data_IF_542191697416
#
_entry.id   IF_542191697416
#
_cell.length_a   1.000
_cell.length_b   1.000
_cell.length_c   1.000
_cell.angle_alpha   90.00
_cell.angle_beta   90.00
_cell.angle_gamma   90.00
#
_symmetry.space_group_name_H-M   'P 1'
#
loop_
_entity.id
_entity.type
_entity.pdbx_description
1 polymer ?
#
# COMPACT_ATOMS: atom_id res chain seq x y z
N UNK A 1 28.09 66.21 -34.89
CA UNK A 1 26.98 64.85 -35.12
C UNK A 1 27.34 63.96 -35.27
N UNK A 2 27.31 63.48 -33.88
CA UNK A 2 27.56 61.92 -33.82
C UNK A 2 25.93 60.81 -33.46
N UNK A 3 26.22 60.30 -34.37
CA UNK A 3 25.10 59.05 -34.75
C UNK A 3 25.03 57.96 -33.25
N UNK A 4 23.96 57.90 -32.42
CA UNK A 4 24.26 56.78 -31.58
C UNK A 4 23.30 55.73 -32.31
N UNK A 5 24.12 54.69 -32.75
CA UNK A 5 23.23 53.22 -32.85
C UNK A 5 22.94 52.60 -31.64
N UNK A 6 21.57 52.59 -31.60
CA UNK A 6 20.76 51.33 -30.51
C UNK A 6 21.13 50.15 -31.08
N UNK A 7 21.63 49.11 -30.99
CA UNK A 7 21.45 47.86 -30.95
C UNK A 7 20.60 47.42 -30.14
N UNK A 8 19.29 46.99 -30.34
CA UNK A 8 18.57 45.87 -29.68
C UNK A 8 18.57 44.81 -29.22
N UNK A 9 18.98 44.40 -28.54
CA UNK A 9 19.10 42.74 -28.06
C UNK A 9 17.83 42.32 -28.02
N UNK A 10 17.89 41.17 -28.75
CA UNK A 10 15.95 40.64 -28.65
C UNK A 10 16.98 39.34 -27.94
N UNK A 11 16.75 39.08 -26.56
CA UNK A 11 16.65 37.92 -25.53
C UNK A 11 14.98 36.93 -26.40
N UNK A 12 15.67 36.37 -27.01
CA UNK A 12 14.43 35.13 -27.03
C UNK A 12 14.56 34.19 -26.04
N UNK A 13 13.48 34.30 -25.29
CA UNK A 13 13.43 33.43 -24.18
C UNK A 13 12.85 32.14 -24.66
N UNK A 14 13.80 30.95 -25.12
CA UNK A 14 13.27 29.78 -24.83
C UNK A 14 12.94 29.28 -23.79
N UNK A 15 11.25 28.81 -24.25
CA UNK A 15 10.61 28.25 -23.13
C UNK A 15 11.13 26.92 -23.43
N UNK A 16 11.79 26.35 -22.34
CA UNK A 16 11.67 25.25 -22.13
C UNK A 16 10.64 24.52 -22.04
N UNK A 17 10.05 23.98 -22.62
CA UNK A 17 8.29 23.11 -22.67
C UNK A 17 9.27 21.84 -22.06
N UNK A 18 9.13 21.61 -20.70
CA UNK A 18 9.33 20.43 -20.23
C UNK A 18 8.35 19.29 -20.67
N UNK A 19 8.97 18.42 -21.84
CA UNK A 19 8.53 17.45 -21.95
C UNK A 19 8.08 16.24 -20.95
N UNK A 20 6.86 16.50 -20.43
CA UNK A 20 6.11 15.49 -19.59
C UNK A 20 6.18 14.52 -20.33
N UNK A 21 7.22 13.04 -19.90
CA UNK A 21 7.13 12.04 -20.51
C UNK A 21 5.79 11.66 -20.13
N UNK A 22 4.74 10.89 -20.69
CA UNK A 22 3.10 10.49 -20.65
C UNK A 22 3.28 8.92 -20.59
N UNK A 23 3.55 8.31 -19.60
CA UNK A 23 3.09 6.92 -19.48
C UNK A 23 2.20 6.51 -20.42
N UNK A 24 2.69 5.65 -21.24
CA UNK A 24 1.98 4.65 -22.17
C UNK A 24 1.57 3.55 -22.18
N UNK A 25 0.75 2.66 -22.26
CA UNK A 25 0.65 1.34 -21.86
C UNK A 25 1.73 0.46 -22.72
N UNK A 26 2.09 -0.18 -22.30
CA UNK A 26 2.94 -1.45 -23.34
C UNK A 26 2.47 -2.67 -23.30
N UNK A 27 1.47 -3.62 -22.60
CA UNK A 27 1.26 -4.64 -22.54
C UNK A 27 0.22 -4.95 -21.32
N UNK A 28 -0.68 -5.39 -21.67
CA UNK A 28 -1.60 -6.21 -20.56
C UNK A 28 -1.73 -7.60 -20.50
N UNK A 29 -2.01 -8.00 -19.39
CA UNK A 29 -2.27 -9.18 -19.52
C UNK A 29 -3.35 -9.77 -17.92
N UNK A 30 -4.17 -10.46 -18.86
CA UNK A 30 -5.34 -10.96 -18.40
C UNK A 30 -5.29 -11.93 -17.34
N UNK A 31 -5.29 -12.12 -15.90
CA UNK A 31 -5.10 -13.02 -14.91
C UNK A 31 -5.89 -14.21 -14.64
N UNK A 32 -6.76 -14.41 -15.20
CA UNK A 32 -7.50 -15.86 -15.93
C UNK A 32 -6.40 -16.91 -16.25
N UNK A 33 -5.98 -16.11 -17.36
CA UNK A 33 -5.25 -16.77 -18.03
C UNK A 33 -4.02 -17.40 -17.26
N UNK A 34 -3.52 -17.44 -15.90
CA UNK A 34 -2.53 -18.12 -14.63
C UNK A 34 -3.18 -19.04 -14.13
N UNK A 35 -5.08 -18.56 -13.85
CA UNK A 35 -5.64 -19.78 -13.03
C UNK A 35 -6.76 -20.36 -13.95
N UNK A 36 -6.67 -20.78 -15.10
CA UNK A 36 -8.03 -21.13 -15.93
C UNK A 36 -8.79 -22.30 -15.28
N UNK A 37 -10.11 -21.78 -14.89
CA UNK A 37 -10.91 -22.39 -14.57
C UNK A 37 -11.76 -22.50 -12.91
N UNK A 38 -10.91 -20.93 -12.68
CA UNK A 38 -11.23 -20.79 -11.33
C UNK A 38 -12.08 -19.82 -11.44
N UNK A 39 -13.06 -19.53 -11.04
CA UNK A 39 -14.19 -18.66 -11.40
C UNK A 39 -14.16 -17.51 -11.11
N UNK A 40 -13.29 -16.70 -10.31
CA UNK A 40 -12.65 -15.12 -9.98
C UNK A 40 -11.29 -15.05 -9.69
N UNK A 41 -10.81 -14.03 -10.34
CA UNK A 41 -9.38 -13.98 -9.79
C UNK A 41 -9.10 -12.09 -10.08
N UNK A 42 -8.20 -11.76 -9.05
CA UNK A 42 -8.01 -10.11 -9.15
C UNK A 42 -6.62 -10.17 -8.29
N UNK A 43 -5.73 -9.38 -9.45
CA UNK A 43 -4.31 -9.37 -8.75
C UNK A 43 -4.33 -7.68 -7.92
N UNK A 44 -4.00 -7.39 -7.08
CA UNK A 44 -3.91 -6.45 -6.18
C UNK A 44 -2.49 -5.75 -6.25
N UNK A 45 -1.79 -6.68 -4.94
CA UNK A 45 -0.38 -6.33 -5.01
C UNK A 45 0.50 -6.87 -5.50
N UNK A 46 1.71 -6.13 -6.50
CA UNK A 46 2.83 -7.16 -7.37
C UNK A 46 3.99 -6.21 -6.58
N UNK A 47 5.12 -7.54 -6.93
CA UNK A 47 6.04 -7.27 -6.83
C UNK A 47 6.83 -7.91 -8.21
N UNK A 48 8.40 -7.33 -8.28
CA UNK A 48 9.25 -7.55 -9.38
C UNK A 48 10.36 -8.05 -9.07
N UNK A 49 11.01 -9.26 -9.77
CA UNK A 49 12.27 -10.03 -9.59
C UNK A 49 13.29 -8.82 -9.78
N UNK A 50 14.11 -8.93 -8.76
CA UNK A 50 15.49 -8.12 -9.56
C UNK A 50 16.02 -8.05 -10.37
N UNK A 51 16.43 -8.96 -11.27
CA UNK A 51 16.37 -8.83 -12.93
C UNK A 51 15.63 -8.25 -13.66
N UNK A 52 14.13 -8.00 -13.08
CA UNK A 52 13.29 -7.33 -14.31
C UNK A 52 12.37 -7.95 -14.91
N UNK A 53 12.35 -9.37 -14.67
CA UNK A 53 11.94 -10.44 -15.87
C UNK A 53 10.73 -11.44 -15.31
N UNK A 54 10.45 -10.78 -14.09
CA UNK A 54 9.06 -11.65 -13.43
C UNK A 54 8.37 -10.64 -12.61
N UNK A 55 6.87 -10.46 -12.82
CA UNK A 55 5.77 -10.09 -11.53
C UNK A 55 5.49 -11.06 -10.78
N UNK A 56 5.29 -11.33 -10.00
CA UNK A 56 4.68 -11.99 -8.55
C UNK A 56 3.41 -11.29 -8.18
N UNK A 57 2.10 -11.65 -8.31
CA UNK A 57 1.12 -10.57 -7.86
C UNK A 57 0.20 -11.66 -6.65
N UNK A 58 -0.87 -11.13 -5.65
CA UNK A 58 -1.62 -11.27 -5.05
C UNK A 58 -2.57 -11.88 -5.82
N UNK A 59 -3.26 -12.70 -5.54
CA UNK A 59 -4.84 -12.91 -6.08
C UNK A 59 -5.93 -13.33 -4.67
N UNK A 60 -6.26 -12.73 -3.84
CA UNK A 60 -7.17 -12.84 -3.03
C UNK A 60 -8.41 -13.73 -3.46
N UNK A 61 -8.81 -13.25 -4.24
CA UNK A 61 -10.13 -14.71 -4.96
C UNK A 61 -9.95 -16.28 -5.17
N UNK A 62 -8.26 -16.00 -5.09
CA UNK A 62 -7.95 -17.38 -5.76
C UNK A 62 -7.53 -17.95 -5.13
N UNK A 63 -7.12 -17.22 -4.03
CA UNK A 63 -6.37 -17.57 -2.87
C UNK A 63 -4.80 -18.16 -2.84
N UNK A 64 -4.12 -17.48 -4.25
CA UNK A 64 -2.73 -17.75 -4.90
C UNK A 64 -1.99 -16.62 -5.32
N UNK A 65 -0.79 -17.04 -5.37
CA UNK A 65 -0.12 -15.63 -6.31
C UNK A 65 0.00 -16.31 -7.73
N UNK A 66 -0.30 -15.56 -8.90
CA UNK A 66 -0.03 -15.57 -9.88
C UNK A 66 1.45 -14.68 -10.20
N UNK A 67 2.18 -15.33 -11.43
CA UNK A 67 3.08 -15.48 -11.79
C UNK A 67 3.28 -14.60 -13.44
N UNK A 68 3.86 -13.80 -13.88
CA UNK A 68 3.87 -13.50 -15.29
C UNK A 68 5.40 -12.78 -15.71
N UNK A 69 5.84 -13.81 -17.02
CA UNK A 69 7.24 -13.43 -17.27
C UNK A 69 6.81 -11.93 -18.43
N UNK A 70 7.94 -10.84 -17.87
CA UNK A 70 7.41 -9.67 -18.32
C UNK A 70 9.03 -9.41 -19.13
N UNK A 71 9.24 -10.33 -19.52
CA UNK A 71 10.94 -10.66 -20.20
C UNK A 71 10.72 -9.64 -21.70
N UNK A 72 9.78 -9.54 -22.29
CA UNK A 72 9.14 -8.67 -23.19
C UNK A 72 7.99 -8.47 -22.73
N UNK A 73 7.92 -6.84 -21.98
CA UNK A 73 6.64 -6.43 -21.61
C UNK A 73 5.52 -6.22 -22.24
N UNK A 74 5.94 -6.01 -24.09
CA UNK A 74 4.78 -5.67 -24.87
C UNK A 74 3.77 -7.09 -25.10
N UNK A 75 4.64 -8.09 -24.44
CA UNK A 75 4.09 -9.54 -24.61
C UNK A 75 3.95 -10.53 -23.24
N UNK A 76 3.38 -10.17 -22.76
CA UNK A 76 3.77 -10.86 -21.18
C UNK A 76 3.33 -12.29 -21.19
N UNK A 77 3.39 -12.99 -20.44
CA UNK A 77 3.22 -14.53 -20.82
C UNK A 77 3.08 -15.16 -19.44
N UNK A 78 1.86 -16.31 -19.12
CA UNK A 78 1.85 -17.03 -17.95
C UNK A 78 2.56 -17.19 -17.45
N UNK A 79 3.51 -17.83 -16.07
CA UNK A 79 3.79 -18.69 -15.63
C UNK A 79 3.16 -19.38 -14.75
N UNK A 80 1.72 -19.13 -14.19
CA UNK A 80 1.14 -19.97 -13.48
C UNK A 80 0.83 -19.55 -12.16
N UNK A 81 0.36 -20.31 -11.78
CA UNK A 81 0.17 -19.76 -9.97
C UNK A 81 0.63 -20.69 -8.83
N UNK A 82 0.79 -19.84 -7.68
CA UNK A 82 1.03 -21.16 -6.63
C UNK A 82 -0.57 -20.93 -5.89
N UNK A 83 -1.05 -22.24 -5.61
CA UNK A 83 -1.98 -22.30 -4.12
C UNK A 83 -1.26 -21.67 -2.93
N UNK A 84 -1.68 -20.44 -2.30
CA UNK A 84 -1.09 -20.70 -1.18
C UNK A 84 -2.51 -20.28 -0.01
N UNK A 85 -3.43 -21.64 -0.06
CA UNK A 85 -4.57 -22.60 0.73
C UNK A 85 -5.24 -21.03 1.32
N UNK A 86 -5.38 -20.01 1.54
CA UNK A 86 -5.85 -18.67 2.31
C UNK A 86 -5.29 -17.42 1.09
N UNK A 87 -6.55 -16.12 1.45
CA UNK A 87 -5.87 -14.90 1.19
C UNK A 87 -4.94 -14.51 0.98
N UNK A 88 -3.95 -13.99 0.00
CA UNK A 88 -2.57 -13.66 0.16
C UNK A 88 -2.94 -12.12 -0.16
N UNK A 89 -3.22 -10.88 0.84
CA UNK A 89 -3.17 -9.52 0.88
C UNK A 89 -1.82 -8.63 0.81
N UNK A 90 -0.39 -9.06 0.39
CA UNK A 90 0.26 -8.63 -0.18
C UNK A 90 1.46 -9.69 -0.77
N UNK A 91 2.58 -9.00 -1.13
CA UNK A 91 3.71 -9.73 -1.28
C UNK A 91 4.68 -9.04 -1.84
N UNK A 92 6.35 -9.02 -1.26
CA UNK A 92 6.75 -8.60 -1.46
C UNK A 92 8.13 -9.68 -1.90
N UNK A 93 9.35 -9.18 -2.97
CA UNK A 93 10.02 -10.58 -3.25
C UNK A 93 11.47 -9.64 -2.59
N UNK A 94 12.59 -10.23 -2.17
CA UNK A 94 13.97 -10.50 -1.78
C UNK A 94 14.60 -11.54 -2.33
N UNK A 95 16.05 -11.42 -2.81
CA UNK A 95 17.02 -12.38 -2.87
C UNK A 95 16.33 -13.50 -3.46
N UNK A 96 15.46 -14.11 -4.13
CA UNK A 96 14.23 -14.98 -4.97
C UNK A 96 13.76 -15.50 -4.06
N UNK A 97 13.22 -15.27 -2.78
CA UNK A 97 12.08 -15.62 -1.68
C UNK A 97 10.85 -14.19 -2.10
N UNK A 98 10.03 -15.23 -2.08
CA UNK A 98 8.59 -13.87 -1.89
C UNK A 98 8.39 -14.38 -0.31
N UNK A 99 7.65 -13.00 -0.22
CA UNK A 99 7.10 -13.07 0.91
C UNK A 99 6.14 -12.71 0.85
N UNK A 100 4.83 -13.38 1.09
CA UNK A 100 3.46 -13.08 1.62
C UNK A 100 2.69 -13.08 2.65
N UNK A 101 1.98 -11.70 2.61
CA UNK A 101 0.91 -11.51 4.02
C UNK A 101 -0.19 -12.29 3.34
N UNK A 102 -0.62 -13.50 4.39
CA UNK A 102 -1.88 -14.66 4.47
C UNK A 102 -2.81 -13.80 5.51
N UNK A 103 -4.00 -14.03 4.89
CA UNK A 103 -5.23 -13.58 5.97
C UNK A 103 -5.84 -14.83 6.20
N UNK A 104 -6.29 -15.28 7.48
CA UNK A 104 -6.57 -16.60 7.64
C UNK A 104 -7.51 -16.53 8.88
N UNK A 105 -8.37 -15.27 9.20
CA UNK A 105 -9.00 -14.47 9.71
C UNK A 105 -10.36 -15.35 9.70
N UNK A 106 -10.97 -15.97 10.81
CA UNK A 106 -12.21 -16.42 10.60
C UNK A 106 -13.41 -15.00 10.61
N UNK A 107 -13.39 -14.41 10.76
CA UNK A 107 -13.98 -13.26 11.16
C UNK A 107 -13.32 -11.83 11.87
N UNK A 108 -13.97 -10.83 11.44
CA UNK A 108 -13.36 -9.36 12.37
C UNK A 108 -12.84 -9.40 13.80
N UNK A 109 -14.08 -10.24 14.45
CA UNK A 109 -13.02 -10.70 16.15
C UNK A 109 -12.26 -11.07 16.59
N UNK A 110 -11.71 -11.98 14.94
CA UNK A 110 -10.35 -13.52 15.49
C UNK A 110 -9.96 -13.20 14.21
N UNK A 111 -8.56 -12.27 13.85
CA UNK A 111 -8.32 -11.76 13.30
C UNK A 111 -6.82 -12.91 13.75
N UNK A 112 -6.61 -12.95 12.49
CA UNK A 112 -5.38 -13.99 12.07
C UNK A 112 -4.63 -14.01 10.86
N UNK A 113 -3.32 -14.35 10.93
CA UNK A 113 -2.48 -14.78 10.04
C UNK A 113 -1.15 -14.99 9.98
N UNK A 114 -0.59 -15.26 8.91
CA UNK A 114 0.99 -15.50 8.95
C UNK A 114 1.44 -14.89 8.06
N UNK A 115 3.08 -14.82 8.09
CA UNK A 115 4.14 -14.52 7.14
C UNK A 115 4.44 -15.66 6.15
N UNK A 116 4.45 -16.37 4.69
CA UNK A 116 4.68 -16.89 4.44
C UNK A 116 5.55 -16.54 3.20
N UNK A 117 6.58 -17.71 3.36
CA UNK A 117 7.96 -17.54 2.48
C UNK A 117 8.32 -18.60 1.73
N UNK A 118 8.40 -18.18 0.26
CA UNK A 118 8.34 -19.09 -0.50
C UNK A 118 9.73 -19.54 -1.62
N UNK A 119 10.57 -20.03 -1.96
CA UNK A 119 11.40 -20.05 -2.77
C UNK A 119 10.71 -20.27 -4.18
N UNK A 120 11.30 -19.02 -5.23
CA UNK A 120 10.36 -18.84 -6.06
C UNK A 120 11.10 -19.14 -7.01
N UNK A 121 12.59 -19.96 -7.01
CA UNK A 121 12.47 -20.95 -8.28
C UNK A 121 12.09 -22.44 -7.95
N UNK A 122 12.01 -23.05 -7.10
CA UNK A 122 11.41 -24.31 -6.78
C UNK A 122 9.79 -24.15 -6.27
N UNK A 123 9.10 -22.76 -6.07
CA UNK A 123 7.47 -22.93 -5.57
C UNK A 123 7.39 -23.26 -4.21
N UNK A 124 8.69 -23.76 -3.54
CA UNK A 124 7.83 -24.25 -2.09
C UNK A 124 8.33 -23.46 -0.78
N UNK A 125 7.15 -23.57 -0.02
CA UNK A 125 7.66 -22.70 1.43
C UNK A 125 8.54 -23.42 1.91
N UNK A 126 9.26 -21.88 1.90
CA UNK A 126 10.67 -22.19 2.95
C UNK A 126 10.21 -22.25 4.82
N UNK A 127 9.32 -21.15 4.83
CA UNK A 127 9.13 -20.61 6.04
C UNK A 127 7.32 -20.05 6.33
N UNK A 128 7.06 -20.44 7.83
CA UNK A 128 5.76 -19.73 7.75
C UNK A 128 5.78 -19.76 9.29
N UNK A 129 5.53 -18.27 9.58
CA UNK A 129 5.99 -17.33 10.71
C UNK A 129 4.54 -16.75 11.35
N UNK A 130 4.12 -17.33 12.30
CA UNK A 130 2.59 -16.80 12.51
C UNK A 130 2.70 -15.47 12.96
N UNK A 131 1.63 -14.25 12.81
CA UNK A 131 1.96 -13.40 12.94
C UNK A 131 0.87 -12.94 14.50
N UNK A 132 -0.01 -13.50 14.34
CA UNK A 132 -1.33 -13.42 15.71
C UNK A 132 -2.01 -12.15 15.27
N UNK A 133 -2.13 -11.73 13.93
CA UNK A 133 -3.31 -10.82 13.25
C UNK A 133 -3.74 -10.91 12.17
N UNK A 134 -4.12 -9.85 11.71
CA UNK A 134 -4.52 -10.11 9.84
C UNK A 134 -3.78 -9.14 9.38
N UNK A 135 -2.75 -9.63 8.57
CA UNK A 135 -1.59 -8.90 7.69
C UNK A 135 -2.53 -8.36 6.42
N UNK A 136 -1.71 -6.88 6.30
CA UNK A 136 -2.10 -6.62 5.06
C UNK A 136 -1.06 -5.69 4.01
N UNK A 137 -0.41 -5.49 4.62
CA UNK A 137 1.06 -4.74 3.66
C UNK A 137 2.26 -5.69 3.95
N UNK A 138 2.98 -6.07 3.38
CA UNK A 138 4.57 -6.54 3.77
C UNK A 138 5.73 -5.57 3.01
N UNK A 139 6.26 -5.02 3.59
CA UNK A 139 8.05 -4.59 3.12
C UNK A 139 9.22 -5.89 3.54
N UNK A 140 10.32 -5.65 2.89
CA UNK A 140 11.23 -6.85 3.01
C UNK A 140 12.78 -5.61 3.06
N UNK A 141 13.41 -5.36 4.23
CA UNK A 141 14.28 -4.61 4.10
C UNK A 141 15.55 -4.45 3.10
N UNK A 142 16.13 -3.39 2.87
CA UNK A 142 16.89 -3.46 1.36
C UNK A 142 18.43 -4.38 2.05
N UNK A 143 19.00 -4.71 2.92
CA UNK A 143 19.85 -5.58 3.29
C UNK A 143 18.94 -6.87 3.49
N UNK A 144 17.47 -6.99 3.19
CA UNK A 144 17.11 -8.71 3.10
C UNK A 144 17.33 -9.12 4.96
N UNK A 145 16.99 -8.77 5.87
CA UNK A 145 17.51 -9.78 6.79
C UNK A 145 16.45 -9.17 7.99
N UNK A 146 14.95 -8.38 7.94
CA UNK A 146 13.69 -8.10 8.42
C UNK A 146 12.75 -8.37 7.65
N UNK A 147 11.65 -8.29 8.29
CA UNK A 147 10.64 -7.79 7.23
C UNK A 147 9.38 -6.53 7.77
N UNK A 148 8.76 -5.95 7.78
CA UNK A 148 7.80 -5.27 8.15
C UNK A 148 6.55 -5.36 7.56
N UNK A 149 5.38 -5.77 8.64
CA UNK A 149 4.05 -6.42 7.93
C UNK A 149 3.39 -5.36 9.02
N UNK A 150 2.12 -4.23 8.34
CA UNK A 150 0.86 -3.49 8.70
C UNK A 150 0.32 -4.65 9.48
N UNK A 151 -0.01 -4.96 10.63
CA UNK A 151 -1.50 -6.26 11.15
C UNK A 151 -2.45 -4.95 11.48
N UNK A 152 -3.40 -4.73 10.31
CA UNK A 152 -4.59 -3.74 9.95
C UNK A 152 -5.44 -4.39 11.24
N UNK A 153 -5.97 -5.65 11.47
CA UNK A 153 -7.18 -6.06 12.31
C UNK A 153 -8.42 -5.57 12.06
N UNK A 154 -8.74 -5.33 10.34
CA UNK A 154 -9.56 -4.72 9.94
C UNK A 154 -11.19 -5.06 10.35
N UNK A 155 -11.72 -3.37 10.84
CA UNK A 155 -12.96 -3.06 11.37
C UNK A 155 -13.90 -3.74 10.18
N UNK A 156 -15.08 -3.89 11.21
CA UNK A 156 -16.65 -4.49 10.17
C UNK A 156 -17.44 -3.24 10.48
N UNK A 157 -17.50 -2.30 8.91
CA UNK A 157 -18.01 -1.15 8.88
C UNK A 157 -19.72 -1.47 9.07
N UNK A 158 -20.28 -2.44 9.01
CA UNK A 158 -21.63 -3.23 8.88
C UNK A 158 -22.31 -3.53 10.23
N UNK A 159 -21.31 -3.64 10.87
CA UNK A 159 -21.67 -3.80 12.89
C UNK A 159 -21.50 -2.50 13.51
N UNK A 160 -22.56 -2.00 14.19
CA UNK A 160 -22.76 -1.26 15.23
C UNK A 160 -22.86 0.33 14.75
N UNK A 161 -23.53 0.42 13.64
CA UNK A 161 -23.15 1.68 12.85
C UNK A 161 -21.26 2.73 12.51
N UNK A 162 -20.57 1.48 12.19
CA UNK A 162 -19.10 1.79 12.21
C UNK A 162 -18.42 1.81 13.06
N UNK A 163 -18.76 1.78 14.55
CA UNK A 163 -17.98 2.40 15.68
C UNK A 163 -17.35 2.12 16.13
N UNK A 164 -16.45 3.09 16.51
CA UNK A 164 -14.95 2.80 17.33
C UNK A 164 -14.84 3.04 18.99
N UNK A 165 -14.26 1.86 19.08
CA UNK A 165 -13.00 0.91 18.69
C UNK A 165 -13.81 -0.61 18.66
N UNK A 166 -13.08 -1.05 17.63
CA UNK A 166 -13.20 -2.53 17.28
C UNK A 166 -12.15 -3.48 17.37
N UNK A 167 -12.52 -4.07 19.00
CA UNK A 167 -10.79 -4.71 19.35
C UNK A 167 -10.49 -6.08 18.88
N UNK A 168 -9.76 -6.79 18.32
CA UNK A 168 -7.98 -5.68 18.46
C UNK A 168 -7.76 -5.19 17.82
N UNK A 169 -7.20 -3.74 17.85
CA UNK A 169 -6.65 -2.82 17.22
C UNK A 169 -5.50 -3.11 16.25
N UNK A 170 -4.59 -2.89 15.52
CA UNK A 170 -3.84 -3.21 14.85
C UNK A 170 -2.57 -2.78 15.45
N UNK A 171 -1.54 -3.40 14.75
CA UNK A 171 0.07 -3.34 15.60
C UNK A 171 1.00 -3.62 14.10
N UNK A 172 2.11 -2.67 14.28
CA UNK A 172 3.35 -3.74 13.08
C UNK A 172 4.21 -4.85 13.54
N UNK A 173 4.09 -5.54 12.89
CA UNK A 173 4.85 -6.87 13.11
C UNK A 173 6.27 -6.81 12.44
N UNK A 174 7.48 -7.12 13.44
CA UNK A 174 8.93 -6.96 12.22
C UNK A 174 9.52 -8.20 12.38
N UNK A 175 9.75 -8.91 11.60
CA UNK A 175 9.98 -10.47 11.61
C UNK A 175 11.59 -10.29 11.33
N UNK A 176 12.55 -11.08 11.70
CA UNK A 176 13.74 -11.11 11.49
C UNK A 176 13.67 -12.37 10.59
N UNK A 177 14.31 -12.15 9.58
CA UNK A 177 14.15 -12.99 8.46
C UNK A 177 15.65 -14.05 8.61
N UNK A 178 16.07 -14.05 9.28
CA UNK A 178 17.54 -14.97 10.05
C UNK A 178 17.07 -16.26 10.57
N UNK A 179 16.19 -15.45 11.99
CA UNK A 179 16.15 -16.74 13.21
C UNK A 179 14.72 -16.52 13.42
N UNK A 180 13.56 -16.18 12.34
CA UNK A 180 12.25 -15.87 12.49
C UNK A 180 11.19 -15.52 13.89
N UNK A 181 12.55 -14.65 14.47
CA UNK A 181 11.90 -14.11 15.54
C UNK A 181 11.17 -12.60 15.42
N UNK A 182 9.74 -12.56 15.69
CA UNK A 182 9.06 -11.70 16.08
C UNK A 182 8.85 -10.13 17.08
N UNK A 183 9.23 -9.10 16.35
CA UNK A 183 8.74 -8.05 17.30
C UNK A 183 7.59 -7.13 17.17
N UNK A 184 6.77 -7.37 18.24
CA UNK A 184 5.63 -6.34 17.90
C UNK A 184 5.51 -4.91 18.20
N UNK A 185 5.37 -4.04 17.05
CA UNK A 185 5.17 -2.55 17.95
C UNK A 185 3.42 -2.15 17.76
N UNK A 186 3.64 -1.52 19.68
CA UNK A 186 1.94 -1.17 19.94
C UNK A 186 1.92 0.47 18.94
N UNK A 187 1.07 0.68 18.53
CA UNK A 187 0.51 1.79 17.63
C UNK A 187 -0.67 2.63 18.92
N UNK A 188 -1.10 1.49 19.67
CA UNK A 188 -2.12 2.22 20.58
C UNK A 188 -1.76 3.77 21.34
N UNK A 189 -2.74 4.71 20.93
CA UNK A 189 -2.68 5.99 21.58
C UNK A 189 -1.68 7.20 20.71
N UNK A 190 -0.96 6.74 19.74
CA UNK A 190 -0.67 7.62 18.46
C UNK A 190 -1.60 8.36 17.69
N UNK A 191 -2.55 8.21 17.72
CA UNK A 191 -3.36 8.64 16.70
C UNK A 191 -4.70 9.48 17.37
N UNK A 192 -5.15 10.71 16.80
CA UNK A 192 -5.85 11.24 17.64
C UNK A 192 -7.31 11.08 17.88
N UNK A 193 -7.72 9.70 16.20
CA UNK A 193 -8.77 9.22 16.09
C UNK A 193 -8.86 8.23 16.13
N UNK A 194 -10.03 7.55 16.98
CA UNK A 194 -9.81 6.08 17.52
C UNK A 194 -8.57 5.82 17.88
N UNK A 195 -7.96 6.33 18.83
CA UNK A 195 -6.61 6.32 19.47
C UNK A 195 -6.61 4.84 20.00
N UNK A 196 -7.27 3.97 20.62
CA UNK A 196 -7.89 2.36 20.98
C UNK A 196 -7.75 1.41 19.88
N UNK A 197 -7.57 2.16 18.47
CA UNK A 197 -8.29 1.15 17.34
C UNK A 197 -6.83 1.52 16.54
N UNK A 198 -5.62 1.84 16.35
CA UNK A 198 -5.19 1.60 14.96
C UNK A 198 -5.17 0.48 14.37
N UNK A 199 -5.32 1.26 12.60
CA UNK A 199 -5.80 0.37 11.68
C UNK A 199 -4.01 0.80 10.84
N UNK A 200 -2.96 0.36 10.62
CA UNK A 200 -1.86 0.25 10.06
C UNK A 200 -2.32 -0.57 8.50
N UNK A 201 -2.33 0.41 7.73
CA UNK A 201 -2.94 0.18 6.39
C UNK A 201 -1.14 -0.65 5.43
N UNK A 202 -0.13 0.49 4.95
CA UNK A 202 0.61 0.09 4.10
C UNK A 202 2.29 0.24 5.12
N UNK A 203 2.85 -0.56 4.77
CA UNK A 203 4.45 -0.26 5.22
C UNK A 203 5.67 -0.39 4.11
N UNK A 204 6.65 0.45 4.30
CA UNK A 204 7.52 0.68 3.45
C UNK A 204 8.87 0.90 4.23
N UNK A 205 10.32 0.32 3.70
CA UNK A 205 11.73 0.34 4.51
C UNK A 205 12.39 1.31 3.45
N UNK A 206 12.96 2.41 4.30
CA UNK A 206 14.30 3.10 3.36
C UNK A 206 15.67 2.22 3.51
N UNK A 207 16.90 2.69 3.50
CA UNK A 207 18.03 2.20 3.33
C UNK A 207 18.57 2.29 4.68
N UNK A 208 18.07 3.24 5.53
CA UNK A 208 18.61 3.39 6.91
C UNK A 208 17.72 1.87 7.68
N UNK A 209 16.75 1.03 6.96
CA UNK A 209 16.24 0.52 7.80
C UNK A 209 14.97 0.75 8.66
N UNK A 210 14.51 2.37 8.22
CA UNK A 210 13.38 2.59 9.20
C UNK A 210 12.20 2.94 8.35
N UNK A 211 11.13 2.11 9.03
CA UNK A 211 9.72 1.50 8.48
C UNK A 211 9.15 3.06 8.56
N UNK A 212 8.66 3.45 7.62
CA UNK A 212 7.00 4.22 7.65
C UNK A 212 5.75 3.69 7.39
N UNK A 213 4.99 3.99 7.68
CA UNK A 213 3.51 3.34 8.17
C UNK A 213 2.46 4.15 8.33
N UNK A 214 1.42 3.76 7.36
CA UNK A 214 0.03 4.73 7.14
C UNK A 214 -1.06 3.93 8.52
N UNK A 215 -1.52 4.53 8.99
CA UNK A 215 -3.02 4.34 9.69
C UNK A 215 -4.05 4.95 8.76
N UNK A 216 -4.45 4.63 7.87
CA UNK A 216 -5.69 5.31 6.63
C UNK A 216 -6.56 5.93 7.72
N UNK A 217 -7.54 4.83 8.15
CA UNK A 217 -8.98 5.13 9.23
C UNK A 217 -8.49 6.20 10.60
N UNK A 218 -7.03 6.34 10.88
CA UNK A 218 -6.55 7.23 11.60
C UNK A 218 -6.47 8.51 11.60
N UNK A 219 -5.93 8.60 9.82
CA UNK A 219 -5.55 9.74 9.23
C UNK A 219 -4.42 10.47 9.76
N UNK A 220 -3.12 9.30 9.98
CA UNK A 220 -1.99 9.28 11.00
C UNK A 220 -0.96 8.39 10.11
N UNK A 221 0.62 9.17 10.28
CA UNK A 221 1.72 8.43 9.73
C UNK A 221 2.36 7.96 11.27
N UNK A 222 3.20 6.56 10.50
CA UNK A 222 4.38 6.52 11.48
C UNK A 222 5.72 6.08 11.57
N UNK A 223 6.35 6.82 11.81
CA UNK A 223 7.78 5.89 11.82
C UNK A 223 8.95 5.41 13.30
N UNK A 224 8.83 4.03 12.61
CA UNK A 224 9.68 3.21 13.14
C UNK A 224 11.13 2.74 12.84
N UNK A 225 12.09 2.73 13.57
CA UNK A 225 13.39 2.36 13.38
C UNK A 225 13.16 0.61 13.58
N UNK A 226 14.70 0.08 12.96
CA UNK A 226 14.41 -1.46 12.65
C UNK A 226 14.52 -2.11 13.99
N UNK A 227 14.57 -1.54 15.77
CA UNK A 227 14.32 -2.21 16.67
C UNK A 227 12.66 -1.98 17.15
N UNK A 228 12.03 -1.60 16.55
CA UNK A 228 10.73 -1.28 17.01
C UNK A 228 10.39 -0.19 17.62
N UNK A 229 11.19 0.71 17.79
CA UNK A 229 11.18 2.15 18.01
C UNK A 229 10.67 3.33 17.61
N UNK A 230 9.14 3.87 17.57
CA UNK A 230 8.36 4.55 17.36
C UNK A 230 9.89 6.05 17.03
N UNK A 231 9.97 6.57 16.18
CA UNK A 231 10.87 7.63 15.88
C UNK A 231 10.41 9.18 15.64
N UNK A 232 9.05 8.76 14.79
CA UNK A 232 8.48 9.63 14.22
C UNK A 232 6.68 9.64 14.28
N UNK A 233 5.75 10.18 14.97
CA UNK A 233 4.43 10.03 14.17
C UNK A 233 4.05 11.34 14.26
N UNK A 234 3.00 11.77 13.08
CA UNK A 234 2.15 12.81 13.04
C UNK A 234 1.04 12.44 12.40
N UNK A 235 0.51 13.16 12.26
CA UNK A 235 -1.27 13.57 11.28
C UNK A 235 -1.08 13.85 10.02
N UNK A 236 -1.77 12.74 9.28
CA UNK A 236 -1.74 13.22 7.87
C UNK A 236 -1.95 15.07 7.37
N UNK A 237 -3.29 15.22 8.03
CA UNK A 237 -3.59 16.50 7.93
C UNK A 237 -4.84 16.46 6.84
N UNK A 238 -5.24 17.81 6.59
CA UNK A 238 -6.46 18.54 5.95
C UNK A 238 -6.15 18.92 4.46
N UNK A 239 -7.14 18.23 3.54
CA UNK A 239 -6.65 19.08 2.15
C UNK A 239 -8.12 19.50 1.81
N UNK A 240 -7.92 20.49 0.68
CA UNK A 240 -9.14 21.25 0.12
C UNK A 240 -9.16 20.20 -1.23
N UNK A 241 -10.30 19.69 -1.78
CA UNK A 241 -10.57 19.20 -3.34
C UNK A 241 -11.20 20.09 -3.55
N UNK A 242 -11.07 21.04 -4.82
CA UNK A 242 -11.11 21.44 -5.68
C UNK A 242 -11.50 20.87 -7.06
N UNK A 243 -12.60 21.12 -7.81
CA UNK A 243 -13.24 20.60 -9.05
C UNK A 243 -13.34 18.76 -8.73
N UNK A 244 -14.62 19.21 -7.83
CA UNK A 244 -14.99 17.44 -7.61
C UNK A 244 -16.38 17.15 -7.91
N UNK A 245 -17.14 16.12 -8.38
CA UNK A 245 -18.32 15.56 -8.43
C UNK A 245 -18.72 15.26 -7.07
N UNK A 246 -19.12 15.91 -6.47
CA UNK A 246 -19.89 15.46 -4.87
C UNK A 246 -21.27 14.79 -4.94
N UNK A 247 -21.91 14.92 -6.05
CA UNK A 247 -23.25 14.67 -6.18
C UNK A 247 -23.43 13.26 -7.27
N UNK A 248 -24.15 12.19 -6.61
CA UNK A 248 -24.76 11.53 -7.02
C UNK A 248 -26.17 11.47 -7.88
N UNK A 249 -26.39 12.33 -9.04
CA UNK A 249 -27.14 12.76 -9.67
C UNK A 249 -27.51 12.31 -11.53
N UNK A 250 -26.81 11.54 -11.11
CA UNK A 250 -26.29 10.84 -12.80
C UNK A 250 -25.63 11.54 -14.05
N UNK A 251 -25.07 12.84 -13.01
CA UNK A 251 -24.51 13.81 -14.31
C UNK A 251 -22.59 13.97 -13.49
N UNK A 252 -21.94 14.09 -14.12
CA UNK A 252 -20.51 13.94 -13.85
C UNK A 252 -20.46 15.90 -14.21
N UNK A 253 -20.40 16.27 -12.87
CA UNK A 253 -19.94 17.81 -13.37
C UNK A 253 -18.88 17.65 -11.89
N UNK A 254 -17.55 17.91 -12.54
CA UNK A 254 -16.35 18.64 -11.22
C UNK A 254 -16.71 19.88 -11.21
N UNK A 255 -16.98 20.23 -10.39
CA UNK A 255 -17.50 22.17 -10.02
C UNK A 255 -17.59 22.55 -8.80
N UNK A 256 -18.21 21.31 -7.85
CA UNK A 256 -17.94 21.54 -6.26
C UNK A 256 -16.47 21.65 -5.47
N UNK A 257 -16.18 22.06 -4.64
CA UNK A 257 -15.29 22.20 -3.52
C UNK A 257 -15.72 21.50 -2.20
N UNK A 258 -15.19 19.98 -1.39
CA UNK A 258 -15.28 19.92 -0.53
C UNK A 258 -13.95 20.09 0.56
N UNK A 259 -14.17 20.97 1.45
CA UNK A 259 -13.08 21.49 2.58
C UNK A 259 -12.77 20.54 3.88
N UNK A 260 -11.81 20.68 4.11
CA UNK A 260 -10.96 19.53 5.81
C UNK A 260 -11.02 17.96 5.04
N UNK A 261 -10.70 18.00 4.04
CA UNK A 261 -10.82 16.38 3.67
C UNK A 261 -9.88 15.81 4.17
N UNK A 262 -9.70 14.83 5.40
CA UNK A 262 -8.89 13.96 5.60
C UNK A 262 -7.82 13.81 4.30
N UNK A 263 -6.73 13.12 4.52
CA UNK A 263 -5.92 12.79 3.23
C UNK A 263 -5.71 11.16 3.42
N UNK A 264 -5.90 10.43 4.54
CA UNK A 264 -6.36 9.21 4.85
C UNK A 264 -5.53 8.39 3.61
N UNK A 265 -4.14 8.48 4.02
CA UNK A 265 -2.93 7.60 3.57
C UNK A 265 -2.97 6.05 3.53
N UNK A 266 -3.22 5.66 2.08
CA UNK A 266 -3.98 4.21 1.98
C UNK A 266 -2.27 4.01 1.52
N UNK A 267 -1.76 4.19 0.51
CA UNK A 267 -0.11 3.80 0.08
C UNK A 267 0.99 4.41 0.72
N UNK A 268 2.26 4.03 0.99
CA UNK A 268 3.36 4.74 0.87
C UNK A 268 4.67 4.59 0.47
N UNK A 269 5.60 5.07 -0.05
CA UNK A 269 6.35 4.72 -0.57
C UNK A 269 7.37 5.60 0.07
N UNK A 270 8.94 4.90 0.52
CA UNK A 270 9.91 6.03 0.58
C UNK A 270 10.31 6.44 -0.90
N UNK A 271 11.17 7.73 -0.95
CA UNK A 271 11.87 8.33 -2.12
C UNK A 271 13.34 8.28 -2.37
N UNK A 272 13.44 8.37 -1.36
CA UNK A 272 15.01 8.13 -0.55
C UNK A 272 14.89 8.23 1.31
N UNK A 273 15.93 8.43 1.75
CA UNK A 273 16.27 8.40 3.45
C UNK A 273 15.21 9.50 4.00
N UNK A 274 14.88 10.58 3.78
CA UNK A 274 14.42 11.43 4.50
C UNK A 274 13.28 11.93 3.91
N UNK A 275 12.63 11.50 2.39
CA UNK A 275 11.46 11.74 2.37
C UNK A 275 10.40 10.21 1.79
N UNK A 276 9.55 10.43 1.68
CA UNK A 276 8.31 9.08 1.17
C UNK A 276 7.25 10.47 0.42
N UNK A 277 6.67 9.25 -0.10
CA UNK A 277 5.47 9.74 -0.82
C UNK A 277 3.89 9.09 -0.33
N UNK A 278 2.94 9.66 -0.46
CA UNK A 278 1.15 9.04 -0.08
C UNK A 278 0.77 9.02 -1.27
N UNK A 279 0.07 7.96 -1.38
CA UNK A 279 -1.28 8.11 -2.17
C UNK A 279 -2.39 7.99 -1.37
N UNK A 280 -3.12 9.03 -0.91
CA UNK A 280 -4.48 9.57 -0.19
C UNK A 280 -5.86 9.24 -0.64
N UNK A 281 -6.56 7.98 -0.17
CA UNK A 281 -7.90 8.08 -0.58
C UNK A 281 -8.68 9.23 -0.59
N UNK A 282 -8.39 9.75 0.76
CA UNK A 282 -9.26 11.47 0.95
C UNK A 282 -10.53 10.51 1.24
N UNK A 283 -11.63 10.09 2.30
CA UNK A 283 -12.69 9.98 2.01
C UNK A 283 -13.63 11.08 2.33
N UNK A 284 -14.12 11.35 1.32
CA UNK A 284 -15.16 11.73 1.55
C UNK A 284 -16.62 12.04 2.49
N UNK A 285 -16.40 10.33 2.71
CA UNK A 285 -17.60 10.15 3.47
C UNK A 285 -17.50 10.83 5.15
N UNK A 286 -16.72 11.09 5.34
CA UNK A 286 -16.35 12.01 6.78
C UNK A 286 -17.69 12.62 7.30
N UNK A 287 -18.13 11.75 8.62
CA UNK A 287 -18.82 12.58 9.42
C UNK A 287 -17.99 12.95 10.47
N UNK A 288 -18.44 14.42 10.25
CA UNK A 288 -18.20 14.99 11.19
C UNK A 288 -18.68 14.35 12.58
N UNK A 289 -18.16 14.27 13.66
CA UNK A 289 -18.79 14.05 14.60
C UNK A 289 -20.54 14.14 15.31
N UNK A 290 -21.19 13.16 14.70
CA UNK A 290 -22.81 13.59 14.90
C UNK A 290 -23.95 13.48 13.70
N UNK A 291 -23.13 13.65 12.62
CA UNK A 291 -23.25 12.97 10.88
C UNK A 291 -24.01 11.78 11.05
N UNK A 292 -25.26 11.47 10.24
CA UNK A 292 -25.23 10.14 9.90
C UNK A 292 -24.52 9.37 8.66
N UNK A 293 -24.16 8.57 8.60
CA UNK A 293 -23.26 7.74 7.49
C UNK A 293 -24.14 8.51 6.26
N UNK A 294 -23.72 9.01 5.31
CA UNK A 294 -24.22 9.06 3.50
C UNK A 294 -24.12 7.14 2.74
N UNK A 295 -25.29 6.88 3.15
CA UNK A 295 -25.00 5.32 2.38
C UNK A 295 -24.45 5.05 1.22
N UNK A 296 -23.36 4.51 0.62
CA UNK A 296 -22.74 4.68 -0.30
C UNK A 296 -24.04 3.46 -1.78
#
# INVERSE_FOLDING_TARGET
MIKFIAAGLLISSALASSAYSAFSEVGIFGTPTNNPGQGKTSAEIIAVTADGMTLVYSDGPANALGMIDITDPTKPLPLGSIDVGNEPTSVAIKNGEVFVGINTSPNYMKPSGHLLVIDLASKMEVARIELGGQPDSVAVSPDGTFAAIAIENQRNEDINGAKVPQLPGGYVAIVNLVNHSLTKVDLIGFSTIAPNDPEPEFVDINDLGEIVVTLQENNWMVVIDRSGKVISEFDAGLVTLEGVDNKKDGELKMVDTIENVRREPDAVKWIDDDHFATANEGDYKHEAPGQAKRGG
#
